data_IF_991100093648
#
_entry.id   IF_991100093648
#
_cell.length_a   1.000
_cell.length_b   1.000
_cell.length_c   1.000
_cell.angle_alpha   90.00
_cell.angle_beta   90.00
_cell.angle_gamma   90.00
#
_symmetry.space_group_name_H-M   'P 1'
#
loop_
_entity.id
_entity.type
_entity.pdbx_description
1 polymer ?
#
# COMPACT_ATOMS: atom_id res chain seq x y z
N UNK A 1 -19.40 -30.40 3.47
CA UNK A 1 -18.13 -30.61 3.51
C UNK A 1 -17.90 -28.91 3.19
N UNK A 2 -18.29 -27.69 4.20
CA UNK A 2 -17.84 -26.31 4.05
C UNK A 2 -16.00 -26.43 3.87
N UNK A 3 -15.97 -25.80 2.64
CA UNK A 3 -14.75 -25.08 2.59
C UNK A 3 -14.07 -24.08 3.57
N UNK A 4 -13.55 -23.98 4.34
CA UNK A 4 -13.62 -22.65 4.86
C UNK A 4 -12.45 -22.14 3.96
N UNK A 5 -12.18 -20.61 3.76
CA UNK A 5 -11.15 -19.82 3.10
C UNK A 5 -10.26 -19.12 3.93
N UNK A 6 -9.47 -19.78 3.91
CA UNK A 6 -8.81 -19.32 4.79
C UNK A 6 -8.04 -17.98 4.06
N UNK A 7 -8.27 -17.09 5.02
CA UNK A 7 -7.79 -15.55 4.43
C UNK A 7 -6.39 -15.56 4.81
N UNK A 8 -5.31 -15.38 4.02
CA UNK A 8 -4.12 -14.98 4.16
C UNK A 8 -4.28 -14.04 4.67
N UNK A 9 -3.74 -13.77 5.64
CA UNK A 9 -3.15 -12.63 6.67
C UNK A 9 -2.25 -12.11 5.73
N UNK A 10 -2.12 -11.45 3.73
CA UNK A 10 -1.60 -10.54 3.59
C UNK A 10 -1.36 -9.16 4.34
N UNK A 11 -0.10 -8.60 5.05
CA UNK A 11 -0.09 -7.52 5.47
C UNK A 11 -0.48 -6.98 4.40
N UNK A 12 -2.05 -6.09 4.52
CA UNK A 12 -2.15 -5.15 3.61
C UNK A 12 -1.30 -4.08 2.92
N UNK A 13 -0.69 -4.79 2.15
CA UNK A 13 0.46 -4.16 1.12
C UNK A 13 -0.72 -3.26 -0.18
N UNK A 14 -1.09 -1.95 0.50
CA UNK A 14 -1.85 -1.50 -1.03
C UNK A 14 -0.88 -1.48 -1.97
N UNK A 15 -0.93 -2.05 -3.28
CA UNK A 15 -0.62 -2.21 -4.45
C UNK A 15 -0.92 -0.33 -4.66
N UNK A 16 -0.29 0.25 -4.62
CA UNK A 16 -0.50 1.42 -5.39
C UNK A 16 -0.01 1.21 -6.62
N UNK A 17 -0.52 0.77 -7.69
CA UNK A 17 0.22 0.82 -9.01
C UNK A 17 0.70 1.82 -9.36
N UNK A 18 2.11 1.35 -8.99
CA UNK A 18 3.65 2.48 -9.29
C UNK A 18 4.13 2.43 -10.09
N UNK A 19 4.41 2.61 -11.53
CA UNK A 19 5.61 1.95 -12.44
C UNK A 19 6.95 2.43 -11.74
N UNK A 20 7.17 1.91 -10.55
CA UNK A 20 8.82 1.68 -10.18
C UNK A 20 9.17 0.19 -9.59
N UNK A 21 9.55 -0.97 -10.12
CA UNK A 21 9.80 -1.82 -8.67
C UNK A 21 11.00 -0.86 -7.97
N UNK A 22 10.46 -0.22 -6.73
CA UNK A 22 10.75 -0.28 -5.31
C UNK A 22 11.06 -1.38 -5.18
N UNK A 23 12.44 -2.07 -4.88
CA UNK A 23 12.51 -3.13 -4.01
C UNK A 23 12.22 -3.23 -2.94
N UNK A 24 11.52 -4.42 -2.13
CA UNK A 24 11.01 -4.27 -0.76
C UNK A 24 12.11 -3.91 0.27
N UNK A 25 11.99 -2.90 0.99
CA UNK A 25 13.21 -2.99 2.06
C UNK A 25 13.47 -4.16 2.28
N UNK A 26 14.62 -4.30 1.74
CA UNK A 26 15.68 -5.76 2.62
C UNK A 26 15.07 -5.03 4.36
N UNK A 27 14.50 -6.37 5.01
CA UNK A 27 14.01 -6.35 6.42
C UNK A 27 14.81 -6.49 6.98
N UNK A 28 15.73 -5.51 7.93
CA UNK A 28 16.72 -5.69 8.55
C UNK A 28 16.78 -6.80 9.12
N UNK A 29 17.68 -7.44 9.85
CA UNK A 29 17.94 -8.71 10.71
C UNK A 29 16.93 -8.32 12.16
N UNK A 30 15.97 -8.77 12.03
CA UNK A 30 15.07 -8.77 13.15
C UNK A 30 15.26 -9.93 14.34
N UNK A 31 15.52 -9.52 15.50
CA UNK A 31 16.07 -10.51 16.54
C UNK A 31 16.10 -10.04 17.77
N UNK A 32 15.18 -10.89 18.66
CA UNK A 32 14.61 -10.13 19.76
C UNK A 32 15.38 -10.60 21.47
N UNK A 33 15.85 -10.35 22.07
CA UNK A 33 16.60 -11.05 23.13
C UNK A 33 15.70 -11.76 23.65
N UNK A 34 13.91 -12.15 23.82
CA UNK A 34 13.17 -12.76 24.53
C UNK A 34 12.90 -14.33 23.45
N UNK A 35 14.03 -13.87 22.14
CA UNK A 35 14.13 -15.46 21.56
C UNK A 35 14.99 -16.78 22.12
N UNK A 36 15.71 -16.14 22.94
CA UNK A 36 17.13 -16.91 23.82
C UNK A 36 15.88 -17.82 24.66
N UNK A 37 14.96 -17.18 25.25
CA UNK A 37 14.20 -17.65 26.28
C UNK A 37 13.60 -18.82 26.35
N UNK A 38 14.10 -20.14 25.35
CA UNK A 38 13.35 -21.26 24.93
C UNK A 38 13.16 -21.79 26.21
N UNK A 39 11.46 -22.18 25.83
CA UNK A 39 11.05 -22.82 27.01
C UNK A 39 10.60 -24.68 26.63
N UNK A 40 10.81 -25.24 25.53
CA UNK A 40 10.56 -25.99 24.77
C UNK A 40 11.66 -26.41 24.01
N UNK A 41 12.53 -26.58 23.34
CA UNK A 41 12.98 -27.09 21.68
C UNK A 41 12.64 -28.47 21.56
N UNK A 42 11.77 -28.99 19.87
CA UNK A 42 11.96 -30.11 19.81
C UNK A 42 12.82 -30.38 18.86
N UNK A 43 13.17 -31.94 19.33
CA UNK A 43 13.72 -32.65 18.89
C UNK A 43 13.47 -33.46 17.39
N UNK A 44 14.36 -33.52 16.32
CA UNK A 44 13.83 -34.07 15.18
C UNK A 44 14.21 -35.75 14.97
N UNK A 45 13.39 -36.56 15.68
CA UNK A 45 13.64 -37.56 16.37
C UNK A 45 13.06 -38.68 15.27
N UNK A 46 12.48 -38.05 13.96
CA UNK A 46 12.11 -38.74 12.79
C UNK A 46 13.38 -38.79 11.21
N UNK A 47 13.46 -40.26 11.21
CA UNK A 47 15.20 -40.42 10.41
C UNK A 47 13.93 -40.21 8.88
N UNK A 48 12.54 -40.82 8.87
CA UNK A 48 11.96 -40.90 7.16
C UNK A 48 11.28 -39.42 7.32
N UNK A 49 11.13 -38.63 6.41
CA UNK A 49 10.45 -37.30 6.08
C UNK A 49 10.26 -37.45 4.69
N UNK A 50 9.40 -38.24 4.51
CA UNK A 50 8.99 -38.60 3.01
C UNK A 50 7.92 -38.01 2.81
N UNK A 51 6.63 -37.93 4.38
CA UNK A 51 5.48 -37.03 4.09
C UNK A 51 5.53 -35.59 4.05
N UNK A 52 6.79 -34.96 4.88
CA UNK A 52 7.21 -33.43 4.54
C UNK A 52 7.34 -33.39 3.37
N UNK A 53 8.28 -34.25 2.86
CA UNK A 53 9.11 -34.07 1.15
C UNK A 53 8.02 -33.99 0.51
N UNK A 54 6.85 -35.13 0.23
CA UNK A 54 6.07 -34.88 -0.54
C UNK A 54 4.95 -33.53 -0.72
N UNK A 55 4.78 -33.13 0.49
CA UNK A 55 3.89 -32.35 1.10
C UNK A 55 4.65 -30.64 0.66
N UNK A 56 6.41 -30.36 0.57
CA UNK A 56 7.01 -29.65 -0.17
C UNK A 56 7.29 -29.59 -1.43
N UNK A 57 7.47 -30.66 -2.35
CA UNK A 57 7.29 -30.77 -3.57
C UNK A 57 5.69 -30.41 -3.73
N UNK A 58 4.69 -30.55 -3.51
CA UNK A 58 3.28 -30.20 -3.66
C UNK A 58 3.14 -28.90 -3.86
N UNK A 59 4.08 -27.83 -1.96
CA UNK A 59 3.51 -26.71 -2.70
C UNK A 59 4.63 -25.99 -3.52
N UNK A 60 5.84 -26.77 -4.23
CA UNK A 60 6.52 -25.71 -5.64
C UNK A 60 5.76 -25.60 -6.80
N UNK A 61 4.27 -26.53 -6.37
CA UNK A 61 3.63 -26.48 -7.45
C UNK A 61 2.91 -25.60 -7.59
N UNK A 62 2.67 -24.74 -6.79
CA UNK A 62 1.58 -23.58 -6.27
C UNK A 62 1.36 -22.63 -7.18
N UNK A 63 0.07 -22.38 -7.73
CA UNK A 63 -0.04 -21.47 -8.40
C UNK A 63 0.50 -19.75 -7.99
N UNK A 64 0.20 -19.76 -6.65
CA UNK A 64 0.98 -18.36 -6.02
C UNK A 64 2.67 -18.13 -6.26
N UNK A 65 3.13 -19.37 -5.63
CA UNK A 65 4.75 -19.13 -6.52
C UNK A 65 5.00 -19.39 -7.98
N UNK A 66 4.47 -20.52 -8.40
CA UNK A 66 4.79 -20.11 -9.90
C UNK A 66 4.39 -19.57 -11.23
N UNK A 67 2.96 -18.50 -10.39
CA UNK A 67 2.73 -17.67 -11.02
C UNK A 67 3.30 -16.19 -11.18
N UNK A 68 4.41 -15.94 -10.84
CA UNK A 68 4.80 -14.58 -10.64
C UNK A 68 4.53 -13.70 -9.84
N UNK A 69 3.89 -13.91 -9.11
CA UNK A 69 2.90 -13.41 -8.10
C UNK A 69 3.91 -12.65 -6.63
N UNK A 70 4.94 -13.53 -6.43
CA UNK A 70 5.94 -13.40 -5.71
C UNK A 70 7.23 -13.05 -6.16
N UNK A 71 7.09 -12.72 -7.32
CA UNK A 71 8.41 -12.46 -8.36
C UNK A 71 9.19 -13.55 -8.77
N UNK A 72 10.60 -13.41 -8.81
CA UNK A 72 11.29 -14.44 -9.33
C UNK A 72 11.98 -15.55 -7.91
N UNK A 73 11.02 -16.86 -8.37
CA UNK A 73 11.76 -17.85 -7.67
C UNK A 73 13.04 -18.18 -7.74
N UNK A 74 13.16 -18.04 -6.20
CA UNK A 74 15.08 -18.14 -5.69
C UNK A 74 15.22 -19.31 -5.04
N UNK A 75 15.87 -19.94 -5.05
CA UNK A 75 16.25 -21.12 -3.95
C UNK A 75 15.21 -20.85 -2.19
N UNK A 76 15.54 -19.60 -1.90
CA UNK A 76 15.33 -18.77 -0.74
C UNK A 76 14.04 -19.10 -0.21
N UNK A 77 13.55 -18.22 -1.46
CA UNK A 77 11.94 -18.44 -1.62
C UNK A 77 11.26 -19.51 -1.44
N UNK A 78 11.82 -20.51 -2.29
CA UNK A 78 11.18 -22.21 -2.04
C UNK A 78 10.83 -22.73 -0.95
N UNK A 79 12.42 -22.29 -0.04
CA UNK A 79 12.27 -22.90 1.31
C UNK A 79 11.44 -22.13 1.97
N UNK A 80 11.05 -20.57 2.12
CA UNK A 80 10.32 -19.74 2.91
C UNK A 80 8.98 -20.28 2.27
N UNK A 81 8.34 -20.73 0.91
CA UNK A 81 6.74 -21.05 1.04
C UNK A 81 6.62 -22.30 1.58
N UNK A 82 7.92 -23.20 1.55
CA UNK A 82 7.99 -24.36 1.73
C UNK A 82 7.24 -24.59 3.47
N UNK A 83 7.92 -23.61 4.10
CA UNK A 83 8.06 -23.44 5.48
C UNK A 83 6.41 -23.04 6.13
N UNK A 84 6.12 -22.09 5.06
CA UNK A 84 5.09 -21.35 5.18
C UNK A 84 4.04 -22.46 4.84
N UNK A 85 3.71 -23.13 3.91
CA UNK A 85 2.95 -24.81 3.44
C UNK A 85 2.87 -25.11 4.48
N UNK A 86 3.28 -25.62 5.19
CA UNK A 86 3.58 -26.88 5.89
C UNK A 86 3.85 -27.08 7.45
N UNK A 87 5.19 -26.18 7.48
CA UNK A 87 5.22 -25.92 9.33
C UNK A 87 4.16 -24.65 9.61
N UNK A 88 4.35 -23.69 9.09
CA UNK A 88 3.57 -22.63 10.02
C UNK A 88 1.87 -22.99 9.65
N UNK A 89 1.30 -24.02 8.63
CA UNK A 89 -0.24 -24.58 8.74
C UNK A 89 -0.09 -25.77 9.83
N UNK A 90 1.15 -26.37 10.25
CA UNK A 90 0.92 -27.33 11.31
C UNK A 90 0.87 -26.25 13.06
N UNK A 91 1.80 -25.32 12.70
CA UNK A 91 1.84 -24.71 13.65
C UNK A 91 0.52 -23.90 13.97
N UNK A 92 0.21 -23.09 13.12
CA UNK A 92 -1.37 -22.32 13.41
C UNK A 92 -2.54 -23.14 13.70
N UNK A 93 -2.70 -24.54 12.62
CA UNK A 93 -3.92 -25.57 13.43
C UNK A 93 -3.32 -26.15 14.69
N UNK A 94 -2.36 -26.06 15.65
CA UNK A 94 -2.31 -26.65 16.92
C UNK A 94 -2.94 -25.87 18.03
N UNK A 95 -1.75 -24.50 17.80
CA UNK A 95 -2.59 -23.15 18.36
C UNK A 95 -4.01 -23.22 18.20
N UNK A 96 -4.52 -23.10 17.14
CA UNK A 96 -6.12 -23.16 17.24
C UNK A 96 -6.94 -24.03 18.00
N UNK A 97 -6.47 -25.05 17.67
CA UNK A 97 -6.79 -26.41 18.40
C UNK A 97 -6.80 -26.20 19.83
N UNK A 98 -5.83 -25.69 20.59
CA UNK A 98 -5.52 -25.40 21.90
C UNK A 98 -5.70 -24.06 22.44
N UNK A 99 -5.73 -23.24 22.01
CA UNK A 99 -6.12 -21.82 22.29
C UNK A 99 -7.18 -21.32 21.84
N UNK A 100 -7.67 -21.27 20.28
CA UNK A 100 -8.50 -20.68 19.81
C UNK A 100 -7.74 -19.26 19.36
N UNK A 101 -8.44 -18.47 19.46
CA UNK A 101 -7.32 -17.20 19.78
C UNK A 101 -6.54 -17.21 20.32
N UNK A 102 -5.01 -17.28 20.04
CA UNK A 102 -3.83 -17.28 20.23
C UNK A 102 -3.48 -15.54 20.55
N UNK A 103 -4.08 -14.47 19.96
CA UNK A 103 -3.72 -12.89 20.46
C UNK A 103 -3.28 -12.42 22.06
N UNK A 104 -4.40 -13.16 22.95
CA UNK A 104 -4.07 -12.80 24.56
C UNK A 104 -2.76 -13.48 24.93
N UNK A 105 -2.74 -14.90 24.13
CA UNK A 105 -1.46 -15.70 24.77
C UNK A 105 0.01 -15.51 24.40
N UNK A 106 -0.12 -14.81 23.28
CA UNK A 106 1.42 -15.00 23.11
C UNK A 106 1.65 -14.55 21.26
N UNK A 107 2.48 -14.00 21.06
CA UNK A 107 3.24 -13.52 19.36
C UNK A 107 3.66 -14.54 18.72
N UNK A 108 3.11 -14.50 17.42
CA UNK A 108 3.22 -15.86 16.23
C UNK A 108 3.91 -15.13 14.94
N UNK A 109 5.33 -15.33 14.38
CA UNK A 109 5.73 -14.69 13.19
C UNK A 109 6.28 -15.71 12.88
N UNK A 110 6.84 -15.42 11.26
CA UNK A 110 7.87 -16.22 10.59
C UNK A 110 8.39 -15.44 10.13
N UNK A 111 10.23 -15.67 10.29
CA UNK A 111 11.41 -15.41 9.76
C UNK A 111 11.84 -16.10 8.17
N UNK A 112 12.02 -15.42 6.79
CA UNK A 112 11.99 -15.61 5.76
C UNK A 112 13.50 -15.48 5.44
N UNK A 113 14.50 -16.17 4.36
CA UNK A 113 15.63 -16.17 3.94
C UNK A 113 15.63 -14.94 3.03
N UNK A 114 14.66 -14.44 2.08
CA UNK A 114 14.52 -13.83 1.13
C UNK A 114 14.44 -12.60 2.13
N UNK A 115 13.65 -12.00 2.88
CA UNK A 115 14.24 -11.18 3.92
C UNK A 115 15.37 -10.85 4.32
N UNK A 116 15.89 -11.95 4.15
CA UNK A 116 17.75 -11.83 4.91
C UNK A 116 17.59 -12.74 6.67
N UNK A 117 16.85 -13.20 6.73
CA UNK A 117 17.04 -14.41 7.98
C UNK A 117 18.22 -14.91 7.55
N UNK A 118 18.30 -15.68 8.71
CA UNK A 118 19.89 -16.32 8.40
C UNK A 118 19.34 -18.04 8.40
N UNK A 119 18.10 -18.46 8.86
CA UNK A 119 17.13 -19.84 8.29
C UNK A 119 15.67 -19.06 8.35
N UNK A 120 15.09 -19.57 7.53
CA UNK A 120 13.40 -19.98 7.54
C UNK A 120 12.97 -20.81 8.90
N UNK A 121 11.91 -19.79 9.04
CA UNK A 121 11.14 -20.61 10.50
C UNK A 121 10.07 -20.23 11.03
N UNK A 122 9.38 -20.51 12.07
CA UNK A 122 7.77 -20.47 12.53
C UNK A 122 8.71 -19.97 14.31
N UNK A 123 8.32 -18.84 14.71
CA UNK A 123 8.40 -18.39 15.73
C UNK A 123 7.28 -18.49 16.35
N UNK A 124 7.08 -19.13 17.97
CA UNK A 124 6.16 -19.01 18.51
C UNK A 124 6.37 -18.35 20.25
N UNK A 125 5.96 -17.37 20.50
CA UNK A 125 6.27 -16.64 21.70
C UNK A 125 5.44 -16.86 22.51
N UNK A 126 4.72 -17.55 23.62
CA UNK A 126 4.17 -17.55 24.75
C UNK A 126 4.57 -16.65 25.81
N UNK A 127 3.39 -16.26 26.25
CA UNK A 127 3.52 -15.53 27.31
C UNK A 127 2.98 -15.79 28.75
N UNK A 128 3.66 -15.93 29.90
CA UNK A 128 3.40 -16.94 30.89
C UNK A 128 3.26 -18.70 30.26
N UNK A 129 4.16 -19.07 29.78
CA UNK A 129 3.92 -20.54 29.49
C UNK A 129 3.55 -21.27 30.63
N UNK A 130 2.20 -22.30 30.45
CA UNK A 130 1.25 -23.09 31.06
C UNK A 130 1.26 -24.23 30.82
N UNK A 131 0.30 -25.37 31.21
CA UNK A 131 -0.30 -26.56 30.38
C UNK A 131 -0.39 -26.55 29.15
N UNK A 132 -0.94 -25.72 28.65
CA UNK A 132 -1.39 -25.36 26.75
C UNK A 132 -0.32 -25.25 26.07
N UNK A 133 0.89 -24.37 26.77
CA UNK A 133 2.04 -24.54 26.33
C UNK A 133 3.09 -25.87 26.10
N UNK A 134 2.69 -26.54 27.19
CA UNK A 134 3.57 -28.06 27.09
C UNK A 134 2.67 -28.99 26.13
N UNK A 135 1.71 -28.79 26.30
CA UNK A 135 0.58 -29.59 25.34
C UNK A 135 0.41 -29.48 23.59
N UNK A 136 0.75 -27.92 23.38
CA UNK A 136 1.27 -27.44 22.19
C UNK A 136 3.06 -27.96 21.76
N UNK A 137 3.63 -28.00 22.74
CA UNK A 137 4.97 -28.53 22.41
C UNK A 137 5.12 -30.02 22.19
N UNK A 138 4.11 -30.70 22.99
CA UNK A 138 4.06 -32.29 22.69
C UNK A 138 3.08 -32.53 21.73
N UNK A 139 2.22 -31.83 20.64
CA UNK A 139 1.01 -31.92 19.67
C UNK A 139 2.53 -31.86 18.29
N UNK A 140 3.17 -30.47 18.45
CA UNK A 140 4.34 -30.48 17.27
C UNK A 140 5.58 -31.53 17.21
N UNK A 141 5.84 -32.27 18.55
CA UNK A 141 7.16 -33.23 18.64
C UNK A 141 6.27 -34.44 17.98
N UNK A 142 4.73 -34.35 18.14
CA UNK A 142 4.43 -35.78 17.78
C UNK A 142 4.48 -35.46 16.29
N UNK A 143 4.07 -34.11 16.01
CA UNK A 143 4.15 -34.52 14.04
C UNK A 143 5.66 -34.68 13.63
N UNK A 144 6.65 -33.69 14.00
CA UNK A 144 8.39 -33.89 13.98
C UNK A 144 8.37 -35.76 13.74
N UNK A 145 8.00 -36.27 15.13
CA UNK A 145 8.01 -38.06 15.53
C UNK A 145 7.44 -38.79 13.92
N UNK A 146 6.57 -37.95 13.69
CA UNK A 146 5.47 -38.67 12.50
C UNK A 146 6.29 -38.30 11.44
N UNK A 147 7.49 -37.76 10.78
CA UNK A 147 7.98 -36.77 10.00
C UNK A 147 7.22 -36.21 9.04
N UNK A 148 5.92 -35.42 9.61
CA UNK A 148 5.32 -34.51 9.18
C UNK A 148 5.83 -33.21 9.28
N UNK A 149 6.63 -32.55 9.52
CA UNK A 149 7.49 -31.05 9.78
C UNK A 149 9.02 -31.78 10.23
N UNK A 150 9.76 -30.64 10.21
CA UNK A 150 11.04 -30.59 10.64
C UNK A 150 11.03 -29.55 11.76
N UNK A 151 12.10 -30.04 12.96
CA UNK A 151 11.96 -29.65 14.29
C UNK A 151 12.75 -28.22 13.94
N UNK A 152 13.67 -28.20 13.27
CA UNK A 152 14.53 -26.72 13.15
C UNK A 152 13.54 -26.13 12.80
N UNK A 153 12.74 -25.68 12.00
CA UNK A 153 12.10 -24.61 11.69
C UNK A 153 11.00 -24.47 13.20
N UNK A 154 10.71 -25.05 13.58
CA UNK A 154 10.14 -24.78 15.09
C UNK A 154 10.60 -24.08 16.23
N UNK A 155 10.11 -22.41 16.20
CA UNK A 155 10.99 -21.95 17.47
C UNK A 155 9.86 -21.81 18.72
N UNK A 156 9.98 -22.14 19.87
CA UNK A 156 9.18 -22.17 20.93
C UNK A 156 9.86 -20.83 22.20
N UNK A 157 9.44 -20.33 22.70
CA UNK A 157 10.24 -19.13 24.09
C UNK A 157 9.15 -18.43 24.32
N UNK A 158 9.52 -18.36 25.44
CA UNK A 158 8.82 -17.29 26.75
C UNK A 158 8.98 -15.79 26.23
N UNK A 159 7.72 -15.06 25.82
CA UNK A 159 7.59 -13.90 25.46
C UNK A 159 6.80 -12.96 26.47
N UNK A 160 7.74 -11.73 26.15
CA UNK A 160 7.43 -10.69 27.62
C UNK A 160 6.02 -10.34 27.07
N UNK A 161 5.40 -10.59 25.86
CA UNK A 161 3.85 -9.45 25.46
C UNK A 161 3.50 -10.39 25.04
N UNK A 162 2.27 -10.20 24.37
CA UNK A 162 1.02 -10.83 23.82
C UNK A 162 0.94 -9.69 22.23
N UNK A 163 0.34 -10.37 21.01
CA UNK A 163 -0.03 -9.45 19.83
C UNK A 163 -0.86 -8.61 20.75
N UNK A 164 -2.10 -8.92 21.88
CA UNK A 164 -2.94 -8.25 22.72
C UNK A 164 -2.11 -7.01 23.42
N UNK A 165 -0.88 -7.34 23.87
CA UNK A 165 -0.42 -5.77 24.25
C UNK A 165 0.23 -5.16 23.72
N UNK A 166 0.15 -5.99 22.32
CA UNK A 166 1.06 -4.67 20.97
C UNK A 166 -0.28 -3.72 20.88
N UNK A 167 -1.27 -4.37 20.67
CA UNK A 167 -2.37 -3.35 20.71
C UNK A 167 -3.23 -2.53 21.26
N UNK A 168 -2.67 -2.96 22.77
CA UNK A 168 -2.53 -2.06 23.92
C UNK A 168 -2.25 -0.73 23.66
N UNK A 169 -0.70 -1.26 23.62
CA UNK A 169 -0.06 -0.24 23.19
C UNK A 169 0.30 0.89 22.07
N UNK A 170 -0.27 0.48 20.53
CA UNK A 170 -0.50 1.07 19.70
C UNK A 170 -2.02 1.89 19.84
N UNK A 171 -2.62 1.58 20.43
CA UNK A 171 -4.10 2.34 20.96
C UNK A 171 -3.35 3.47 22.12
N UNK A 172 -3.03 2.84 23.21
CA UNK A 172 -2.32 4.35 23.95
C UNK A 172 -1.72 5.41 23.35
N UNK A 173 -0.63 4.84 21.95
CA UNK A 173 0.29 5.59 21.46
C UNK A 173 -0.97 6.36 20.57
N UNK A 174 -2.08 5.96 19.99
CA UNK A 174 -3.00 6.30 19.22
C UNK A 174 -3.63 7.21 19.86
N UNK A 175 -4.25 7.20 20.88
CA UNK A 175 -4.41 7.90 21.94
C UNK A 175 -3.85 9.39 22.24
N UNK A 176 -2.71 9.23 22.77
CA UNK A 176 -1.75 10.11 22.56
C UNK A 176 -1.38 11.27 21.48
N UNK A 177 -1.21 10.45 21.18
CA UNK A 177 -1.46 11.39 18.84
C UNK A 177 -2.55 11.91 18.69
N UNK A 178 -3.57 11.44 19.21
CA UNK A 178 -5.00 11.95 18.49
C UNK A 178 -5.16 13.49 18.81
N UNK A 179 -5.14 14.40 20.45
CA UNK A 179 -5.02 15.59 20.27
C UNK A 179 -4.25 16.50 19.16
N UNK A 180 -3.27 16.14 18.71
CA UNK A 180 -1.90 16.30 18.08
C UNK A 180 -2.62 16.65 16.78
N UNK A 181 -3.31 15.67 16.45
CA UNK A 181 -3.87 15.63 15.06
C UNK A 181 -4.93 16.14 15.03
N UNK A 182 -5.88 16.38 15.68
CA UNK A 182 -7.00 17.27 16.00
C UNK A 182 -6.97 18.88 15.70
N UNK A 183 -5.83 19.12 16.37
CA UNK A 183 -5.42 20.60 17.31
C UNK A 183 -4.86 20.97 15.40
N UNK A 184 -4.68 20.33 14.66
CA UNK A 184 -4.75 20.48 12.95
C UNK A 184 -5.58 21.14 12.14
N UNK A 185 -5.17 22.37 11.62
CA UNK A 185 -6.68 23.13 11.04
C UNK A 185 -7.07 22.56 10.16
N UNK A 186 -6.62 21.74 9.22
CA UNK A 186 -7.40 20.29 8.56
C UNK A 186 -6.99 19.08 8.76
N UNK A 187 -7.53 18.70 9.94
CA UNK A 187 -7.24 16.94 10.58
C UNK A 187 -7.64 16.23 9.61
N UNK A 188 -8.29 15.78 8.99
CA UNK A 188 -8.99 15.16 7.74
C UNK A 188 -8.09 15.13 6.55
N UNK A 189 -6.99 15.95 6.11
CA UNK A 189 -5.79 15.87 5.18
C UNK A 189 -4.24 15.50 5.72
N UNK A 190 -4.56 15.20 6.90
CA UNK A 190 -2.97 14.83 7.67
C UNK A 190 -3.17 13.10 8.03
N UNK A 191 -2.34 12.26 7.55
CA UNK A 191 -1.75 11.28 7.27
C UNK A 191 -1.07 10.81 8.58
N UNK A 192 -1.66 9.38 9.34
CA UNK A 192 -1.05 8.95 10.24
C UNK A 192 -1.21 7.06 10.19
N UNK A 193 -0.01 7.24 10.17
CA UNK A 193 0.30 5.67 10.13
C UNK A 193 0.87 5.30 11.55
N UNK A 194 0.73 3.76 12.01
CA UNK A 194 1.11 3.24 13.28
C UNK A 194 1.17 2.04 13.63
N UNK A 195 2.09 1.60 13.79
CA UNK A 195 2.14 0.15 14.27
C UNK A 195 3.35 -0.06 15.48
N UNK A 196 3.04 -1.54 16.41
CA UNK A 196 4.19 -2.03 16.80
C UNK A 196 4.82 -3.09 16.04
N UNK A 197 6.08 -3.21 15.99
CA UNK A 197 7.01 -4.54 15.49
C UNK A 197 6.67 -5.43 16.53
N UNK A 198 6.37 -6.59 16.34
CA UNK A 198 5.56 -7.62 16.91
C UNK A 198 7.30 -8.63 17.52
N UNK A 199 8.28 -8.23 16.36
CA UNK A 199 9.61 -8.91 16.97
C UNK A 199 10.42 -7.86 18.04
N UNK A 200 10.13 -6.57 18.10
CA UNK A 200 11.39 -5.86 18.65
C UNK A 200 10.37 -5.12 19.46
N UNK A 201 8.83 -4.91 19.63
CA UNK A 201 8.04 -3.91 20.06
C UNK A 201 8.36 -2.47 19.91
N UNK A 202 8.75 -2.69 19.08
CA UNK A 202 9.18 -1.06 18.29
C UNK A 202 7.85 -0.05 17.86
N UNK A 203 7.50 1.09 18.45
CA UNK A 203 6.57 1.52 17.70
C UNK A 203 7.14 2.66 16.49
N UNK A 204 6.74 2.04 15.57
CA UNK A 204 6.29 2.78 14.36
C UNK A 204 5.60 3.72 13.98
N UNK A 205 6.11 5.11 13.46
CA UNK A 205 5.25 6.41 13.19
C UNK A 205 5.19 6.75 12.15
N UNK A 206 4.31 6.69 10.61
CA UNK A 206 4.53 7.20 9.96
C UNK A 206 3.41 9.02 10.20
N UNK A 207 3.89 9.77 9.45
CA UNK A 207 3.26 11.13 9.62
C UNK A 207 3.64 12.33 8.76
N UNK A 208 2.56 13.26 8.68
CA UNK A 208 3.02 14.75 8.17
C UNK A 208 2.54 15.27 8.64
N UNK A 209 2.53 15.35 9.76
CA UNK A 209 2.04 16.96 10.52
C UNK A 209 2.47 16.82 12.15
N UNK A 210 3.00 16.15 12.56
CA UNK A 210 4.13 15.89 13.67
C UNK A 210 4.98 16.70 13.94
N UNK A 211 5.09 18.13 14.71
CA UNK A 211 6.31 18.45 14.91
C UNK A 211 7.44 18.03 15.59
N UNK A 212 8.92 18.73 15.55
CA UNK A 212 9.49 17.98 16.47
C UNK A 212 10.18 18.05 17.87
N UNK A 213 8.69 19.21 18.57
CA UNK A 213 8.54 19.09 19.86
C UNK A 213 7.42 17.84 20.33
N UNK A 214 6.36 17.86 19.18
CA UNK A 214 5.61 16.51 19.85
C UNK A 214 6.11 15.27 19.74
N UNK A 215 7.02 15.14 18.81
CA UNK A 215 7.78 13.84 18.73
C UNK A 215 8.04 13.80 20.10
N UNK A 216 9.15 15.10 20.49
CA UNK A 216 10.26 14.76 21.46
C UNK A 216 9.12 14.18 22.94
N UNK A 217 8.21 14.62 22.73
CA UNK A 217 7.04 14.82 23.83
C UNK A 217 6.13 13.31 24.11
N UNK A 218 6.43 12.39 22.83
CA UNK A 218 5.70 11.02 22.34
C UNK A 218 6.82 10.34 23.17
N UNK A 219 8.04 10.52 22.64
CA UNK A 219 9.28 9.85 23.19
C UNK A 219 9.37 10.01 24.26
N UNK A 220 9.07 10.79 25.03
CA UNK A 220 9.05 11.24 26.69
C UNK A 220 8.11 10.51 27.34
N UNK A 221 6.84 10.35 26.39
CA UNK A 221 5.77 9.47 27.03
C UNK A 221 5.59 8.18 27.11
N UNK A 222 6.49 8.08 26.10
CA UNK A 222 6.49 6.24 25.92
C UNK A 222 8.35 6.00 26.08
N UNK A 223 8.94 5.97 27.34
CA UNK A 223 10.46 6.07 27.26
C UNK A 223 10.71 4.81 27.53
N UNK A 224 9.80 3.71 28.03
CA UNK A 224 10.04 2.13 27.84
C UNK A 224 10.12 1.45 26.62
N UNK A 225 9.97 2.23 25.34
CA UNK A 225 9.67 1.83 23.69
C UNK A 225 10.56 2.19 23.32
N UNK A 226 11.32 2.27 22.13
CA UNK A 226 11.66 2.65 20.87
C UNK A 226 10.90 2.65 20.19
N UNK A 227 10.95 3.82 19.39
CA UNK A 227 9.82 4.90 18.91
C UNK A 227 11.25 5.42 17.56
N UNK A 228 10.17 5.13 16.04
CA UNK A 228 10.80 5.13 15.07
C UNK A 228 9.76 6.40 14.53
N UNK A 229 9.89 7.30 14.14
CA UNK A 229 9.43 8.70 13.03
C UNK A 229 9.66 8.46 11.79
N UNK A 230 8.95 8.13 10.73
CA UNK A 230 9.12 8.73 9.37
C UNK A 230 8.20 9.59 9.07
N UNK A 231 8.82 10.69 8.14
CA UNK A 231 7.50 11.73 7.37
C UNK A 231 7.19 11.34 6.31
N UNK A 232 6.10 11.36 6.49
CA UNK A 232 5.38 10.89 4.89
C UNK A 232 4.90 11.69 3.80
N UNK A 233 5.88 11.75 2.45
CA UNK A 233 5.40 13.14 1.99
C UNK A 233 5.71 14.44 2.38
N UNK A 234 5.17 16.03 1.85
CA UNK A 234 4.99 16.83 2.14
C UNK A 234 4.13 17.46 3.76
N UNK A 235 4.97 18.01 4.67
CA UNK A 235 3.75 18.57 5.98
C UNK A 235 2.88 18.88 5.37
N UNK A 236 1.72 18.95 5.79
CA UNK A 236 0.36 20.04 5.57
C UNK A 236 0.74 20.98 6.10
N UNK A 237 0.34 22.37 5.07
CA UNK A 237 0.45 23.53 5.20
C UNK A 237 0.04 23.90 5.99
N UNK A 238 0.42 25.29 7.08
CA UNK A 238 -0.26 26.36 8.06
C UNK A 238 -1.65 27.11 6.80
N UNK A 239 -2.44 27.39 7.97
CA UNK A 239 -3.00 28.16 7.97
C UNK A 239 -2.48 29.44 7.18
N UNK A 240 -2.14 29.75 5.68
CA UNK A 240 -2.08 30.47 4.77
C UNK A 240 -1.30 30.53 3.84
N UNK A 241 -0.69 29.47 3.95
CA UNK A 241 0.34 28.70 3.08
C UNK A 241 -0.50 28.46 2.17
N UNK A 242 0.34 28.25 0.81
CA UNK A 242 -0.47 27.35 -0.41
C UNK A 242 -0.37 26.13 -0.54
N UNK A 243 -0.79 25.86 -0.34
CA UNK A 243 -1.26 23.87 -1.19
C UNK A 243 -1.89 23.57 -2.84
N UNK A 244 -1.43 24.80 -3.43
CA UNK A 244 -1.42 24.45 -4.42
C UNK A 244 0.08 25.05 -5.15
N UNK A 245 0.77 24.61 -6.00
CA UNK A 245 1.96 25.24 -6.45
C UNK A 245 2.18 25.09 -7.78
N UNK A 246 2.18 26.83 -8.66
CA UNK A 246 2.06 26.74 -10.23
C UNK A 246 3.62 26.91 -10.42
N UNK A 247 3.72 26.43 -11.97
CA UNK A 247 5.40 26.55 -12.58
C UNK A 247 5.67 27.72 -13.15
N UNK A 248 6.91 27.89 -12.77
CA UNK A 248 7.53 29.58 -13.18
C UNK A 248 7.13 29.46 -14.14
N UNK A 249 7.48 28.56 -14.91
CA UNK A 249 6.95 28.93 -16.77
C UNK A 249 5.76 27.99 -16.92
N UNK A 250 4.55 29.12 -16.96
CA UNK A 250 3.39 28.49 -17.40
C UNK A 250 3.06 27.73 -18.41
N UNK A 251 4.03 27.72 -19.33
CA UNK A 251 3.31 27.43 -21.02
C UNK A 251 4.58 26.66 -21.35
N UNK A 252 4.69 25.57 -22.37
CA UNK A 252 5.94 24.98 -22.40
C UNK A 252 6.06 24.39 -24.10
N UNK A 253 6.48 24.71 -24.99
CA UNK A 253 6.38 24.29 -26.58
C UNK A 253 6.58 22.47 -26.48
N UNK A 254 6.60 22.09 -25.51
CA UNK A 254 6.77 20.26 -25.68
C UNK A 254 5.77 20.19 -25.11
N UNK A 255 4.53 19.38 -25.87
CA UNK A 255 3.38 18.47 -25.07
C UNK A 255 4.14 17.39 -24.29
N UNK A 256 3.49 17.13 -22.82
CA UNK A 256 3.54 15.94 -22.47
C UNK A 256 2.24 15.49 -22.13
N UNK A 257 2.37 14.21 -21.82
CA UNK A 257 1.10 13.00 -21.04
C UNK A 257 1.60 12.92 -19.56
N UNK A 258 2.17 13.63 -18.63
CA UNK A 258 2.57 13.86 -17.44
C UNK A 258 1.70 14.27 -16.32
N UNK A 259 1.33 13.45 -15.44
CA UNK A 259 0.01 14.17 -14.48
C UNK A 259 -1.44 13.61 -15.07
N UNK A 260 -1.89 14.36 -14.35
CA UNK A 260 -3.72 14.07 -14.75
C UNK A 260 -4.47 15.70 -14.91
N UNK A 261 -5.17 15.09 -15.68
CA UNK A 261 -6.33 16.24 -16.14
C UNK A 261 -7.22 16.55 -14.62
N UNK A 262 -7.56 18.23 -14.32
CA UNK A 262 -8.78 18.16 -13.91
C UNK A 262 -9.72 18.65 -14.70
N UNK A 263 -10.74 17.24 -14.62
CA UNK A 263 -11.92 16.98 -15.43
C UNK A 263 -12.87 17.84 -15.02
N UNK A 264 -13.39 17.76 -13.59
CA UNK A 264 -14.22 18.42 -12.46
C UNK A 264 -13.52 19.12 -11.58
N UNK A 265 -14.11 20.71 -11.06
CA UNK A 265 -13.63 21.22 -10.07
C UNK A 265 -15.05 21.92 -9.44
N UNK A 266 -15.32 21.47 -8.19
CA UNK A 266 -16.00 21.76 -6.98
C UNK A 266 -15.31 23.23 -6.03
N UNK A 267 -16.41 23.35 -5.24
CA UNK A 267 -16.15 24.15 -4.22
C UNK A 267 -15.03 23.45 -3.03
N UNK A 268 -15.33 22.28 -2.65
CA UNK A 268 -14.39 21.04 -2.31
C UNK A 268 -13.79 20.25 -2.25
N UNK A 269 -13.94 19.87 -4.07
CA UNK A 269 -13.37 18.14 -4.75
C UNK A 269 -13.23 19.18 -5.98
N UNK A 270 -12.47 17.68 -6.97
CA UNK A 270 -11.81 17.98 -7.41
C UNK A 270 -11.57 16.36 -8.24
N UNK A 271 -11.79 16.28 -9.65
CA UNK A 271 -11.57 15.00 -10.55
C UNK A 271 -10.33 14.88 -11.19
N UNK A 272 -9.56 14.48 -10.85
CA UNK A 272 -8.43 13.94 -11.90
C UNK A 272 -8.62 12.79 -12.42
N UNK A 273 -8.04 12.95 -14.02
CA UNK A 273 -7.98 11.34 -14.61
C UNK A 273 -6.65 12.16 -15.37
N UNK A 274 -5.96 10.72 -15.06
CA UNK A 274 -4.34 10.36 -15.69
C UNK A 274 -4.22 10.90 -17.29
N UNK A 275 -3.24 11.34 -17.60
CA UNK A 275 -3.17 11.81 -18.95
C UNK A 275 -2.58 11.04 -19.70
N UNK A 276 -2.01 9.72 -19.18
CA UNK A 276 -1.34 8.45 -19.54
C UNK A 276 -2.45 7.31 -19.37
N UNK A 277 -2.62 6.83 -20.33
CA UNK A 277 -3.30 5.33 -19.72
C UNK A 277 -2.06 4.24 -18.87
N UNK A 278 -2.75 3.29 -18.73
CA UNK A 278 -2.17 2.03 -18.07
C UNK A 278 -2.70 1.42 -19.43
N UNK A 279 -1.60 -0.03 -19.51
CA UNK A 279 -2.32 -0.99 -20.24
C UNK A 279 -2.03 -2.49 -19.45
N UNK A 280 -2.98 -2.81 -19.26
CA UNK A 280 -3.64 -4.19 -18.32
C UNK A 280 -3.88 -5.44 -19.01
N UNK A 281 -3.42 -5.41 -20.84
CA UNK A 281 -3.73 -6.63 -21.45
C UNK A 281 -3.04 -7.66 -21.19
N UNK A 282 -1.81 -7.64 -20.89
CA UNK A 282 -0.63 -8.78 -20.59
C UNK A 282 -1.45 -9.76 -18.99
N UNK A 283 -2.27 -9.23 -18.37
CA UNK A 283 -3.06 -9.96 -17.53
C UNK A 283 -4.29 -10.45 -17.77
N UNK A 284 -5.04 -10.07 -19.13
CA UNK A 284 -6.31 -10.22 -19.54
C UNK A 284 -7.22 -8.75 -19.49
N UNK A 285 -6.90 -7.87 -19.03
CA UNK A 285 -7.20 -6.36 -18.80
C UNK A 285 -7.24 -5.53 -19.83
N UNK A 286 -7.82 -4.51 -19.88
CA UNK A 286 -8.11 -3.55 -20.73
C UNK A 286 -6.84 -2.61 -21.24
N UNK A 287 -6.42 -2.69 -22.86
CA UNK A 287 -5.23 -2.33 -23.13
C UNK A 287 -5.20 -0.23 -23.20
N UNK A 288 -6.46 0.15 -22.91
CA UNK A 288 -6.21 1.55 -22.37
C UNK A 288 -7.10 1.50 -21.43
N UNK A 289 -6.21 2.18 -19.81
CA UNK A 289 -7.07 2.56 -18.61
C UNK A 289 -7.23 3.97 -17.75
N UNK A 290 -7.74 4.85 -18.07
CA UNK A 290 -7.39 5.58 -18.03
C UNK A 290 -7.59 5.83 -15.68
N UNK A 291 -6.44 6.16 -15.41
CA UNK A 291 -6.30 6.53 -14.24
C UNK A 291 -7.42 7.59 -13.42
N UNK A 292 -8.71 7.55 -12.84
CA UNK A 292 -9.11 8.63 -12.31
C UNK A 292 -10.06 8.61 -10.55
N UNK A 293 -9.60 9.88 -9.77
CA UNK A 293 -9.66 10.03 -8.56
C UNK A 293 -10.34 11.31 -8.20
N UNK A 294 -11.86 11.07 -7.71
CA UNK A 294 -11.65 12.15 -7.42
C UNK A 294 -11.41 12.77 -5.24
N UNK A 295 -10.45 13.57 -5.88
CA UNK A 295 -10.23 14.31 -4.47
C UNK A 295 -11.03 14.92 -3.76
N UNK A 296 -10.91 14.95 -2.35
CA UNK A 296 -11.16 15.69 -1.50
C UNK A 296 -10.35 16.83 -1.31
N UNK A 297 -10.70 18.42 -1.46
CA UNK A 297 -9.57 19.59 -1.77
C UNK A 297 -10.06 20.55 -1.46
N UNK A 298 -10.02 21.46 -0.02
CA UNK A 298 -10.80 22.74 0.56
C UNK A 298 -10.55 23.83 -0.70
N UNK A 299 -11.55 24.26 -1.01
CA UNK A 299 -11.74 25.83 -2.16
C UNK A 299 -10.94 25.10 -3.51
N UNK A 300 -11.15 23.90 -4.10
CA UNK A 300 -10.31 23.68 -5.15
C UNK A 300 -11.05 24.63 -6.04
N UNK A 301 -12.18 25.10 -6.31
CA UNK A 301 -12.46 26.16 -7.22
C UNK A 301 -12.04 27.76 -7.44
N UNK A 302 -11.64 27.74 -6.29
CA UNK A 302 -10.73 28.84 -6.02
C UNK A 302 -9.40 28.75 -6.77
N UNK A 303 -8.89 27.37 -6.41
CA UNK A 303 -7.44 27.28 -6.62
C UNK A 303 -6.91 27.14 -7.84
N UNK A 304 -7.68 26.12 -8.38
CA UNK A 304 -7.44 24.84 -9.81
C UNK A 304 -8.90 25.88 -10.72
N UNK A 305 -8.64 25.20 -12.03
CA UNK A 305 -9.30 25.27 -13.17
C UNK A 305 -9.62 23.45 -14.30
N UNK A 306 -10.67 23.91 -14.24
CA UNK A 306 -11.18 22.54 -15.42
C UNK A 306 -10.11 22.75 -16.69
N UNK A 307 -9.39 22.25 -16.98
CA UNK A 307 -8.74 21.60 -17.97
C UNK A 307 -7.03 21.92 -17.78
N UNK A 308 -6.54 22.34 -16.14
CA UNK A 308 -5.31 21.94 -15.94
C UNK A 308 -4.86 20.87 -16.33
N UNK A 309 -3.12 19.96 -16.29
CA UNK A 309 -2.64 18.98 -16.07
C UNK A 309 -2.01 19.53 -14.40
N UNK A 310 -2.25 18.55 -13.50
CA UNK A 310 -1.85 18.67 -12.15
C UNK A 310 -1.21 17.00 -12.08
N UNK A 311 0.01 17.61 -10.93
CA UNK A 311 0.18 16.19 -9.92
C UNK A 311 0.00 16.50 -8.40
N UNK A 312 -1.04 15.27 -7.77
CA UNK A 312 -1.50 15.11 -6.48
C UNK A 312 -1.01 14.54 -5.54
N UNK A 313 -0.05 14.77 -4.80
CA UNK A 313 0.13 14.36 -3.28
C UNK A 313 -1.06 14.13 -2.56
N UNK A 314 -1.50 12.73 -2.57
CA UNK A 314 -2.67 12.10 -1.81
C UNK A 314 -1.97 12.30 -0.54
N UNK A 315 -3.23 12.18 0.48
CA UNK A 315 -3.43 11.83 1.82
C UNK A 315 -4.21 11.03 2.34
N UNK A 316 -3.13 9.94 2.90
CA UNK A 316 -3.77 8.66 3.35
C UNK A 316 -3.93 7.60 1.82
N UNK A 317 -4.65 6.46 2.22
CA UNK A 317 -5.22 5.57 1.37
C UNK A 317 -6.53 5.98 -0.21
N UNK A 318 -6.66 5.70 -0.75
CA UNK A 318 -7.79 6.05 -2.09
C UNK A 318 -8.34 4.83 -2.02
N UNK A 319 -9.58 5.26 -1.98
CA UNK A 319 -10.13 4.08 -2.05
C UNK A 319 -10.44 2.98 -3.45
N UNK A 320 -10.44 2.24 -3.21
CA UNK A 320 -10.70 0.62 -4.20
C UNK A 320 -12.20 1.19 -4.91
N UNK A 321 -12.45 1.71 -5.77
CA UNK A 321 -13.97 2.48 -6.54
C UNK A 321 -12.86 2.51 -7.73
N UNK A 322 -14.19 2.86 -8.85
CA UNK A 322 -14.12 3.72 -9.87
C UNK A 322 -14.88 4.71 -10.37
N UNK A 323 -14.66 6.61 -10.50
CA UNK A 323 -13.13 6.52 -9.70
C UNK A 323 -12.98 6.47 -8.44
N UNK A 324 -11.50 5.87 -8.03
CA UNK A 324 -11.33 6.14 -6.84
C UNK A 324 -11.69 7.61 -6.10
N UNK A 325 -11.51 7.23 -4.64
CA UNK A 325 -11.85 8.22 -3.95
C UNK A 325 -10.67 8.25 -3.09
N UNK A 326 -10.60 9.67 -3.13
CA UNK A 326 -9.17 10.33 -2.01
C UNK A 326 -8.98 11.68 -1.56
N UNK A 327 -8.26 12.10 -0.78
CA UNK A 327 -7.80 13.23 -0.22
C UNK A 327 -6.71 13.45 -1.37
N UNK A 328 -6.66 15.01 -1.76
CA UNK A 328 -5.46 15.77 -1.96
C UNK A 328 -4.95 16.64 -0.31
N UNK A 329 -3.58 16.33 -0.46
CA UNK A 329 -2.45 17.48 0.50
C UNK A 329 -2.02 18.00 -0.78
N UNK A 330 -1.64 17.97 -1.45
CA UNK A 330 -0.58 19.27 -2.31
C UNK A 330 -1.29 19.14 -3.65
N UNK A 331 -1.23 20.17 -4.48
CA UNK A 331 -1.78 20.04 -5.90
C UNK A 331 -0.63 20.91 -6.91
N UNK A 332 0.33 20.24 -7.82
CA UNK A 332 1.16 20.68 -8.29
C UNK A 332 0.80 21.13 -9.83
N UNK A 333 0.67 21.80 -10.21
CA UNK A 333 -0.04 22.28 -11.49
C UNK A 333 1.16 22.69 -12.38
N UNK A 334 1.30 21.65 -13.63
CA UNK A 334 2.14 21.61 -14.68
C UNK A 334 1.77 22.36 -15.37
N UNK A 335 3.20 23.05 -16.55
CA UNK A 335 3.10 23.75 -17.77
C UNK A 335 2.29 23.04 -18.51
N UNK A 336 1.21 23.93 -18.94
CA UNK A 336 0.50 23.63 -20.28
C UNK A 336 1.30 24.30 -21.26
N UNK A 337 0.86 22.88 -22.77
CA UNK A 337 1.44 22.96 -23.82
C UNK A 337 0.70 24.18 -25.11
N UNK A 338 1.48 24.95 -25.48
CA UNK A 338 1.34 26.00 -26.37
C UNK A 338 2.18 25.99 -28.05
N UNK A 339 1.51 25.27 -28.67
CA UNK A 339 2.18 24.98 -29.92
C UNK A 339 2.82 26.51 -30.37
N UNK A 340 4.19 26.80 -31.57
CA UNK A 340 4.02 28.03 -31.71
C UNK A 340 3.19 27.72 -32.76
N UNK A 341 2.82 29.54 -32.50
CA UNK A 341 1.90 30.14 -33.66
C UNK A 341 0.59 29.55 -32.98
N UNK A 342 -0.26 29.19 -32.12
CA UNK A 342 -1.38 28.55 -31.36
C UNK A 342 -1.46 29.91 -30.80
N UNK A 343 -3.08 30.35 -30.67
CA UNK A 343 -3.51 31.74 -30.00
C UNK A 343 -3.89 30.40 -28.62
N UNK A 344 -3.88 29.65 -28.28
CA UNK A 344 -4.91 28.59 -27.00
C UNK A 344 -3.63 27.93 -26.82
N UNK A 345 -4.16 27.62 -25.04
CA UNK A 345 -2.84 26.57 -24.55
C UNK A 345 -4.02 25.03 -25.07
N UNK A 346 -3.22 24.02 -24.47
CA UNK A 346 -3.72 22.86 -24.32
C UNK A 346 -5.41 23.01 -23.18
N UNK A 347 -4.71 23.56 -22.17
CA UNK A 347 -5.95 24.19 -20.58
C UNK A 347 -6.90 24.58 -21.59
N UNK A 348 -6.79 25.44 -21.98
CA UNK A 348 -7.79 26.02 -22.47
C UNK A 348 -8.62 25.35 -23.62
N UNK A 349 -8.10 24.60 -24.00
CA UNK A 349 -8.47 23.73 -25.51
C UNK A 349 -9.51 22.49 -24.45
N UNK A 350 -9.25 22.13 -23.86
CA UNK A 350 -9.56 20.64 -23.06
C UNK A 350 -10.96 21.77 -22.35
N UNK A 351 -10.70 22.65 -21.85
CA UNK A 351 -11.66 23.31 -20.67
C UNK A 351 -12.88 23.91 -22.07
N UNK A 352 -12.88 24.40 -23.21
CA UNK A 352 -13.65 24.42 -24.35
C UNK A 352 -14.53 23.58 -25.30
N UNK A 353 -13.63 22.25 -24.96
CA UNK A 353 -13.95 20.55 -25.80
C UNK A 353 -15.17 19.96 -24.32
N UNK A 354 -14.28 20.29 -22.72
CA UNK A 354 -15.52 19.63 -21.63
C UNK A 354 -16.62 20.88 -21.50
N UNK A 355 -16.97 21.63 -22.39
CA UNK A 355 -17.98 23.09 -21.55
C UNK A 355 -19.03 22.80 -22.78
N UNK A 356 -17.90 22.57 -24.26
CA UNK A 356 -19.14 22.36 -25.69
C UNK A 356 -20.02 20.88 -25.99
N UNK A 357 -19.88 19.75 -24.57
CA UNK A 357 -20.58 18.83 -24.86
C UNK A 357 -21.81 18.73 -24.04
N UNK A 358 -22.89 18.72 -24.96
CA UNK A 358 -24.01 18.14 -24.12
C UNK A 358 -24.20 17.24 -23.14
N UNK A 359 -23.52 15.65 -23.17
CA UNK A 359 -23.54 14.60 -23.07
C UNK A 359 -22.47 14.93 -21.74
N UNK A 360 -22.39 15.00 -20.55
CA UNK A 360 -21.17 14.93 -19.46
C UNK A 360 -21.36 13.17 -19.07
N UNK A 361 -20.49 12.49 -19.78
CA UNK A 361 -20.17 11.41 -19.16
C UNK A 361 -19.60 10.92 -17.93
N UNK A 362 -19.99 10.02 -16.24
CA UNK A 362 -19.14 10.29 -15.66
C UNK A 362 -17.65 10.29 -15.53
N UNK A 363 -17.18 9.73 -15.85
CA UNK A 363 -15.45 9.69 -16.14
C UNK A 363 -14.79 9.54 -17.52
N UNK A 364 -14.18 10.25 -18.17
CA UNK A 364 -13.03 9.71 -19.35
C UNK A 364 -11.71 10.43 -19.28
N UNK A 365 -11.07 9.44 -20.30
CA UNK A 365 -9.62 10.27 -20.79
C UNK A 365 -9.87 11.01 -21.68
N UNK A 366 -8.22 11.31 -21.59
CA UNK A 366 -8.09 12.08 -22.81
C UNK A 366 -6.97 11.44 -23.75
N UNK A 367 -7.30 10.84 -24.99
CA UNK A 367 -6.58 10.11 -25.83
C UNK A 367 -5.55 10.73 -26.29
N UNK A 368 -5.77 12.02 -26.72
CA UNK A 368 -4.80 13.15 -27.81
C UNK A 368 -5.53 14.38 -27.52
N UNK A 369 -4.60 15.22 -27.95
CA UNK A 369 -4.79 16.52 -28.53
C UNK A 369 -3.81 17.23 -29.25
N UNK A 370 -4.52 17.10 -30.57
CA UNK A 370 -3.32 17.84 -31.64
C UNK A 370 -3.66 19.03 -32.34
N UNK A 371 -2.79 20.01 -32.67
CA UNK A 371 -3.03 21.52 -33.07
C UNK A 371 -2.85 21.24 -34.54
N UNK A 372 -3.82 21.41 -35.38
CA UNK A 372 -3.83 21.79 -36.92
C UNK A 372 -2.83 23.51 -37.02
N UNK A 373 -1.92 23.88 -37.68
CA UNK A 373 -1.58 24.91 -37.95
C UNK A 373 -2.18 24.88 -39.44
N UNK A 374 -2.31 24.42 -40.26
CA UNK A 374 -3.44 25.04 -41.60
C UNK A 374 -4.17 25.31 -41.06
N UNK A 375 -5.22 24.58 -40.74
CA UNK A 375 -6.49 24.79 -40.40
C UNK A 375 -7.00 26.11 -39.26
N UNK A 376 -5.85 26.37 -38.24
CA UNK A 376 -5.47 26.71 -37.19
C UNK A 376 -6.88 26.01 -36.10
N UNK A 377 -6.74 24.90 -35.80
CA UNK A 377 -7.75 23.75 -34.82
C UNK A 377 -7.18 23.16 -33.78
N UNK A 378 -7.55 22.86 -33.11
CA UNK A 378 -7.70 21.74 -32.57
C UNK A 378 -8.59 20.31 -32.58
N UNK A 379 -8.08 19.35 -31.73
CA UNK A 379 -8.58 18.13 -32.07
C UNK A 379 -8.35 17.57 -30.68
N UNK A 380 -9.21 17.39 -29.83
CA UNK A 380 -9.24 17.08 -28.29
C UNK A 380 -9.64 15.03 -28.86
N UNK A 381 -9.46 14.10 -28.48
CA UNK A 381 -9.77 13.16 -28.73
C UNK A 381 -10.19 12.53 -26.68
N UNK A 382 -11.59 12.17 -26.71
CA UNK A 382 -11.87 11.97 -25.82
C UNK A 382 -12.01 10.26 -25.71
N UNK A 383 -11.93 9.40 -24.93
CA UNK A 383 -11.73 7.93 -24.69
C UNK A 383 -12.39 7.17 -23.46
N UNK A 384 -13.45 6.73 -23.42
CA UNK A 384 -14.16 6.25 -22.64
C UNK A 384 -13.33 5.07 -21.62
N UNK A 385 -13.39 5.82 -20.44
CA UNK A 385 -12.52 4.85 -19.34
C UNK A 385 -12.95 3.50 -19.32
N UNK A 386 -14.11 3.45 -19.18
CA UNK A 386 -14.69 1.78 -19.35
C UNK A 386 -15.03 1.10 -20.92
N UNK A 387 -14.15 0.02 -21.36
CA UNK A 387 -14.92 -0.47 -22.39
C UNK A 387 -13.37 -1.64 -22.50
N UNK A 388 -13.86 -2.58 -23.55
CA UNK A 388 -12.30 -3.59 -24.25
C UNK A 388 -12.09 -2.94 -25.51
N UNK A 389 -12.98 -1.84 -26.14
CA UNK A 389 -12.72 -1.07 -27.16
C UNK A 389 -13.60 0.47 -26.65
N UNK A 390 -12.52 1.29 -26.23
CA UNK A 390 -13.23 2.61 -25.72
C UNK A 390 -13.33 3.31 -26.99
N UNK A 391 -14.87 3.72 -26.68
CA UNK A 391 -15.85 4.51 -27.73
C UNK A 391 -15.15 6.22 -27.88
N UNK A 392 -14.19 6.35 -28.97
CA UNK A 392 -14.06 7.94 -28.54
C UNK A 392 -14.37 8.70 -29.45
N UNK A 393 -14.69 9.72 -28.84
CA UNK A 393 -15.11 11.00 -29.51
C UNK A 393 -14.45 11.91 -29.72
N UNK A 394 -14.38 12.85 -30.64
CA UNK A 394 -13.01 13.80 -31.05
C UNK A 394 -14.31 15.13 -30.87
N UNK A 395 -13.93 16.71 -30.22
CA UNK A 395 -13.79 17.46 -30.48
C UNK A 395 -13.16 18.40 -31.05
N UNK A 396 -13.50 19.39 -31.87
CA UNK A 396 -13.24 20.31 -32.66
C UNK A 396 -13.00 21.93 -32.51
N UNK A 397 -11.70 22.76 -31.86
CA UNK A 397 -12.39 23.82 -31.43
C UNK A 397 -11.23 24.49 -32.01
N UNK A 398 -11.66 25.79 -32.69
CA UNK A 398 -11.34 27.08 -33.44
C UNK A 398 -10.04 27.51 -32.63
N UNK A 399 -9.17 27.72 -32.83
CA UNK A 399 -7.91 28.33 -32.25
C UNK A 399 -7.80 29.88 -32.15
N UNK A 400 -9.06 30.57 -31.49
CA UNK A 400 -9.30 31.45 -31.11
C UNK A 400 -9.79 32.04 -29.50
N UNK A 401 -8.84 33.21 -29.33
CA UNK A 401 -9.05 33.73 -28.28
C UNK A 401 -10.76 34.01 -27.77
#
# INVERSE_FOLDING_TARGET
MKKLMLSLIVGTLLAGCGDEKSPMPKEQKQSSEQEKNVFVELEQTADDTAIRDAAYEKALHDETLTGGYLGKVTPELKEDYGVQSIEFQAVTNAIQNIYGSFHEYGILYLKNQESGAEESGVWIGIKDPDDKAKELARRLQKQVDEGKILAKYIHLFESEYSEWDNQDLMYKVSKAIKPMKDAMPEPERVELNMSVDTITRTIEIGHDFLTGEQINKLKDQFTDYKMNFKQEGRMLPLPGDRDVEYPEEPVSYKQTNEGGWVMKVSADRMLVVQARPDNFSATGGVSEHYGAVNYSFPKANEKLKIGQRVDVEASGAIAESYPGQGRAKFVTVLPTYQPKGADLTEEDIVRKAIEQREEKPDVEGIREIAYNKKTDKWFVTFASSMGSDPAATTITIEDQK
#
